data_IF_809546280891
#
_entry.id   IF_809546280891
#
_cell.length_a   1.000
_cell.length_b   1.000
_cell.length_c   1.000
_cell.angle_alpha   90.00
_cell.angle_beta   90.00
_cell.angle_gamma   90.00
#
_symmetry.space_group_name_H-M   'P 1'
#
loop_
_entity.id
_entity.type
_entity.pdbx_description
1 polymer ?
#
# COMPACT_ATOMS: atom_id res chain seq x y z
N UNK A 1 10.61 2.49 1.08
CA UNK A 1 11.66 1.37 1.80
C UNK A 1 10.75 0.36 2.62
N UNK A 2 11.19 -0.75 2.08
CA UNK A 2 11.00 -1.81 3.02
C UNK A 2 11.84 -2.45 4.39
N UNK A 3 11.81 -2.17 5.41
CA UNK A 3 12.09 -2.52 6.54
C UNK A 3 11.38 -3.90 7.20
N UNK A 4 11.66 -4.04 8.56
CA UNK A 4 10.93 -5.38 9.43
C UNK A 4 10.41 -3.91 10.15
N UNK A 5 10.30 -3.06 10.32
CA UNK A 5 8.95 -2.23 10.79
C UNK A 5 8.00 -1.94 9.61
N UNK A 6 8.07 -1.82 8.29
CA UNK A 6 7.17 -1.65 7.48
C UNK A 6 6.26 -2.69 7.23
N UNK A 7 5.05 -1.95 7.18
CA UNK A 7 4.11 -2.77 7.01
C UNK A 7 3.91 -3.93 5.81
N UNK A 8 4.50 -3.47 4.67
CA UNK A 8 4.72 -4.93 3.73
C UNK A 8 5.44 -5.98 4.22
N UNK A 9 6.19 -5.71 5.04
CA UNK A 9 7.33 -6.72 5.60
C UNK A 9 6.36 -8.10 6.51
N UNK A 10 5.12 -7.49 7.19
CA UNK A 10 4.42 -8.02 8.33
C UNK A 10 3.13 -8.47 6.98
N UNK A 11 2.89 -7.72 6.06
CA UNK A 11 1.92 -8.53 5.06
C UNK A 11 2.97 -9.97 4.32
N UNK A 12 3.93 -9.54 3.93
CA UNK A 12 4.80 -10.71 3.44
C UNK A 12 4.71 -11.91 4.46
N UNK A 13 5.05 -11.46 5.45
CA UNK A 13 5.18 -12.51 6.39
C UNK A 13 4.00 -13.60 7.15
N UNK A 14 2.88 -12.94 7.14
CA UNK A 14 1.58 -12.86 7.50
C UNK A 14 1.15 -14.14 6.21
N UNK A 15 1.38 -13.50 4.76
CA UNK A 15 1.27 -14.23 3.84
C UNK A 15 1.62 -15.39 3.48
N UNK A 16 3.20 -15.74 4.31
CA UNK A 16 4.13 -17.00 3.98
C UNK A 16 3.20 -17.88 5.03
N UNK A 17 2.80 -17.61 6.51
CA UNK A 17 1.99 -18.07 7.32
C UNK A 17 0.62 -19.28 6.89
N UNK A 18 0.26 -18.25 5.78
CA UNK A 18 -0.97 -18.63 5.01
C UNK A 18 -0.31 -19.39 3.51
N UNK A 19 0.86 -19.85 3.61
CA UNK A 19 1.17 -20.59 2.86
C UNK A 19 1.61 -19.85 1.53
N UNK A 20 1.53 -19.16 1.29
CA UNK A 20 1.91 -18.10 -0.45
C UNK A 20 3.63 -17.79 -0.39
N UNK A 21 3.91 -18.28 -1.68
CA UNK A 21 4.93 -17.63 -2.11
C UNK A 21 5.64 -16.51 -2.68
N UNK A 22 6.41 -15.90 -1.68
CA UNK A 22 6.51 -14.40 -1.75
C UNK A 22 7.76 -13.96 -2.42
N UNK A 23 7.33 -12.33 -3.48
CA UNK A 23 8.57 -11.88 -3.75
C UNK A 23 8.57 -10.37 -3.27
N UNK A 24 9.84 -9.42 -3.16
CA UNK A 24 9.26 -8.40 -2.62
C UNK A 24 10.03 -7.32 -3.95
N UNK A 25 9.81 -6.09 -3.83
CA UNK A 25 10.46 -5.06 -4.59
C UNK A 25 10.64 -3.90 -3.73
N UNK A 26 11.78 -3.51 -4.59
CA UNK A 26 12.41 -2.35 -4.23
C UNK A 26 13.13 -1.86 -5.75
N UNK A 27 14.08 -0.63 -5.51
CA UNK A 27 14.86 -0.57 -6.34
C UNK A 27 16.37 0.59 -5.90
N UNK A 28 17.61 0.75 -6.69
CA UNK A 28 18.61 1.09 -6.89
C UNK A 28 19.25 0.71 -5.04
N UNK A 29 19.47 1.95 -4.59
CA UNK A 29 20.53 1.75 -3.19
C UNK A 29 19.71 0.79 -2.24
N UNK A 30 18.19 1.15 -2.30
CA UNK A 30 16.93 0.57 -1.34
C UNK A 30 17.24 -0.83 -1.36
N UNK A 31 18.04 -1.93 -2.59
CA UNK A 31 17.96 -3.34 -2.76
C UNK A 31 18.30 -4.00 -1.86
N UNK A 32 19.67 -3.34 -1.17
CA UNK A 32 20.30 -4.39 -0.16
C UNK A 32 19.77 -3.98 1.08
N UNK A 33 18.89 -3.18 1.62
CA UNK A 33 18.72 -3.46 2.27
C UNK A 33 16.69 -3.76 2.57
N UNK A 34 16.25 -4.22 1.26
CA UNK A 34 15.43 -5.19 1.10
C UNK A 34 16.12 -6.83 0.94
N UNK A 35 16.87 -6.63 0.63
CA UNK A 35 17.29 -7.99 0.64
C UNK A 35 18.03 -8.45 2.51
N UNK A 36 18.56 -7.63 3.12
CA UNK A 36 18.84 -8.04 4.24
C UNK A 36 17.33 -8.20 5.00
N UNK A 37 16.30 -7.33 4.81
CA UNK A 37 14.48 -7.41 5.13
C UNK A 37 14.63 -8.85 4.56
N UNK A 38 14.19 -9.47 3.44
CA UNK A 38 14.34 -10.53 3.06
C UNK A 38 14.50 -11.78 3.96
N UNK A 39 15.82 -11.55 4.55
CA UNK A 39 16.07 -12.75 4.75
C UNK A 39 16.01 -12.85 6.98
N UNK A 40 14.91 -11.93 6.64
CA UNK A 40 14.11 -12.34 7.94
C UNK A 40 12.61 -13.20 7.85
N UNK A 41 12.17 -13.16 6.47
CA UNK A 41 11.05 -13.98 6.31
C UNK A 41 11.73 -15.59 5.86
N UNK A 42 10.85 -16.25 5.86
CA UNK A 42 10.94 -17.56 5.62
C UNK A 42 11.37 -17.83 4.03
N UNK A 43 12.02 -19.30 4.13
CA UNK A 43 12.89 -19.70 2.59
C UNK A 43 13.70 -18.59 2.25
N UNK A 44 13.79 -19.00 0.98
CA UNK A 44 14.42 -17.92 -0.16
C UNK A 44 13.34 -16.89 -0.96
N UNK A 45 13.61 -15.73 -0.46
CA UNK A 45 12.65 -14.40 -1.03
C UNK A 45 12.78 -13.99 -2.00
N UNK A 46 12.58 -14.08 -3.19
CA UNK A 46 12.66 -13.44 -4.53
C UNK A 46 12.80 -11.61 -4.47
N UNK A 47 13.37 -11.19 -5.13
CA UNK A 47 13.83 -9.56 -4.91
C UNK A 47 13.91 -9.13 -6.67
N UNK A 48 12.51 -8.12 -6.85
CA UNK A 48 12.61 -7.91 -7.95
C UNK A 48 12.68 -6.12 -7.75
N UNK A 49 13.50 -5.54 -8.62
CA UNK A 49 13.72 -4.33 -9.12
C UNK A 49 12.89 -3.22 -9.89
N UNK A 50 12.03 -2.51 -8.87
CA UNK A 50 11.05 -1.76 -9.50
C UNK A 50 11.01 -0.38 -8.79
N UNK A 51 11.87 0.34 -9.67
CA UNK A 51 11.21 2.04 -9.04
C UNK A 51 9.46 2.07 -10.40
N UNK A 52 8.59 2.19 -9.60
CA UNK A 52 7.24 2.81 -10.17
C UNK A 52 7.14 4.09 -11.05
N UNK A 53 8.20 4.82 -10.94
CA UNK A 53 8.20 5.88 -11.45
C UNK A 53 9.53 5.73 -13.11
N UNK A 54 9.95 4.58 -13.02
CA UNK A 54 10.93 4.20 -14.56
C UNK A 54 9.81 3.11 -15.42
N UNK A 55 9.92 3.80 -16.42
CA UNK A 55 9.10 3.12 -17.45
C UNK A 55 9.91 1.41 -18.11
N UNK A 56 11.17 2.37 -18.09
CA UNK A 56 11.84 0.42 -18.19
C UNK A 56 12.05 -0.83 -17.22
N UNK A 57 11.93 -0.27 -15.53
CA UNK A 57 11.55 -1.42 -14.97
C UNK A 57 9.94 -1.72 -14.76
N UNK A 58 8.87 -0.85 -14.86
CA UNK A 58 7.76 -1.37 -15.48
C UNK A 58 7.34 -2.23 -16.49
N UNK A 59 8.20 -1.78 -17.53
CA UNK A 59 8.16 -3.00 -18.64
C UNK A 59 9.10 -4.04 -18.57
N UNK A 60 9.57 -4.28 -17.82
CA UNK A 60 10.62 -5.22 -17.41
C UNK A 60 10.10 -6.01 -16.46
N UNK A 61 8.85 -5.97 -15.47
CA UNK A 61 8.53 -6.25 -14.71
C UNK A 61 7.41 -7.50 -14.56
N UNK A 62 7.02 -7.72 -15.54
CA UNK A 62 6.34 -8.94 -15.89
C UNK A 62 7.27 -10.14 -15.91
N UNK A 63 8.09 -10.08 -16.57
CA UNK A 63 9.07 -10.77 -16.79
C UNK A 63 10.27 -11.44 -15.70
N UNK A 64 10.11 -10.34 -15.11
CA UNK A 64 10.62 -10.96 -13.59
C UNK A 64 10.02 -11.59 -12.57
N UNK A 65 9.04 -11.27 -12.40
CA UNK A 65 8.02 -11.65 -11.25
C UNK A 65 7.64 -13.17 -12.11
N UNK A 66 7.33 -13.33 -13.09
CA UNK A 66 7.15 -14.74 -13.60
C UNK A 66 8.39 -15.44 -13.63
N UNK A 67 9.86 -14.94 -14.04
CA UNK A 67 11.18 -15.82 -13.51
C UNK A 67 11.15 -15.90 -11.61
N UNK A 68 10.33 -15.13 -11.20
CA UNK A 68 10.48 -15.09 -9.59
C UNK A 68 9.71 -16.09 -9.09
N UNK A 69 8.44 -16.00 -9.66
CA UNK A 69 7.03 -17.31 -9.33
C UNK A 69 6.56 -17.81 -9.75
N UNK A 70 6.98 -17.60 -11.20
CA UNK A 70 6.47 -18.25 -12.18
C UNK A 70 5.05 -18.20 -12.40
N UNK A 71 3.83 -17.15 -11.67
CA UNK A 71 2.78 -16.97 -11.75
C UNK A 71 2.57 -15.90 -10.89
N UNK A 72 1.18 -15.22 -10.57
CA UNK A 72 0.93 -14.37 -9.82
C UNK A 72 -0.78 -14.48 -9.42
N UNK A 73 -0.81 -14.40 -8.21
CA UNK A 73 -2.42 -14.71 -7.89
C UNK A 73 -2.69 -13.34 -6.82
N UNK A 74 -1.71 -12.31 -6.49
CA UNK A 74 -2.06 -11.38 -5.60
C UNK A 74 -1.05 -10.50 -5.79
N UNK A 75 -1.29 -9.02 -5.62
CA UNK A 75 -0.10 -7.42 -5.03
C UNK A 75 -0.50 -7.18 -4.75
N UNK A 76 0.31 -6.53 -3.72
CA UNK A 76 0.21 -5.72 -2.39
C UNK A 76 1.15 -4.47 -3.09
N UNK A 77 0.41 -3.15 -3.53
CA UNK A 77 0.71 -1.99 -3.23
C UNK A 77 1.21 -1.23 -2.16
N UNK A 78 1.86 -1.17 -1.70
CA UNK A 78 2.40 -0.85 -0.63
C UNK A 78 3.62 0.45 -0.49
N UNK A 79 3.14 1.13 -1.68
CA UNK A 79 4.37 2.54 -2.49
C UNK A 79 3.56 3.94 -2.13
N UNK A 80 4.13 4.63 -1.09
CA UNK A 80 4.16 5.85 -1.18
C UNK A 80 4.87 7.45 -1.00
N UNK A 81 4.99 8.25 -1.85
CA UNK A 81 5.86 8.96 -1.56
C UNK A 81 5.36 10.90 -2.08
N UNK A 82 5.51 11.80 -1.24
CA UNK A 82 5.59 13.04 -1.21
C UNK A 82 6.82 13.75 -1.14
N UNK A 83 7.51 14.80 -2.10
CA UNK A 83 8.64 15.21 -1.11
C UNK A 83 7.96 16.49 -0.12
N UNK A 84 8.96 17.29 0.44
CA UNK A 84 8.59 17.65 2.36
C UNK A 84 8.34 18.53 1.60
N UNK A 85 8.25 19.33 0.74
CA UNK A 85 7.52 21.22 -0.10
C UNK A 85 6.15 20.78 -0.11
N UNK A 86 5.68 19.63 0.18
CA UNK A 86 4.12 18.75 -0.50
C UNK A 86 3.70 18.79 1.12
N UNK A 87 4.02 18.72 1.96
CA UNK A 87 3.92 18.28 3.70
C UNK A 87 4.03 19.23 4.31
N UNK A 88 3.36 18.76 5.52
CA UNK A 88 3.69 19.52 6.60
C UNK A 88 3.11 21.33 6.93
N UNK A 89 1.49 21.08 6.40
CA UNK A 89 1.34 22.42 6.51
C UNK A 89 1.64 23.02 5.05
N UNK A 90 1.99 23.00 4.09
CA UNK A 90 3.12 23.25 3.04
C UNK A 90 1.82 23.55 1.50
N UNK A 91 0.56 22.77 1.70
CA UNK A 91 -0.27 23.14 0.90
C UNK A 91 -0.85 23.85 -0.24
N UNK A 92 -0.83 24.97 0.19
CA UNK A 92 -0.81 25.99 -0.95
C UNK A 92 0.41 26.85 -1.20
N UNK A 93 1.83 26.27 -0.75
CA UNK A 93 2.89 27.04 -1.41
C UNK A 93 3.70 25.57 -2.28
N UNK A 94 3.04 24.29 -2.14
CA UNK A 94 3.57 23.65 -2.93
C UNK A 94 4.00 23.73 -4.20
N UNK A 95 5.32 23.49 -4.93
CA UNK A 95 5.52 23.48 -6.40
C UNK A 95 4.40 22.10 -6.92
N UNK A 96 3.91 22.45 -8.13
CA UNK A 96 3.23 21.83 -8.79
C UNK A 96 4.12 20.21 -9.57
N UNK A 97 5.27 20.77 -9.40
CA UNK A 97 6.42 19.46 -10.01
C UNK A 97 5.73 18.26 -8.65
N UNK A 98 6.12 18.96 -7.17
CA UNK A 98 5.99 18.09 -6.31
C UNK A 98 4.85 17.49 -5.89
N UNK A 99 3.51 18.12 -6.58
CA UNK A 99 2.14 17.49 -5.90
C UNK A 99 1.83 16.87 -7.22
N UNK A 100 2.62 16.88 -8.47
CA UNK A 100 2.70 15.76 -9.81
C UNK A 100 3.57 14.63 -9.07
N UNK A 101 4.33 14.59 -8.90
CA UNK A 101 5.54 13.53 -8.16
C UNK A 101 4.80 12.41 -7.61
N UNK A 102 4.14 13.73 -5.90
CA UNK A 102 3.30 12.85 -5.03
C UNK A 102 2.39 12.14 -5.70
N UNK A 103 0.90 12.57 -6.74
CA UNK A 103 0.49 12.31 -7.27
C UNK A 103 0.70 10.57 -7.88
N UNK A 104 1.89 11.01 -8.98
CA UNK A 104 2.41 9.75 -9.57
C UNK A 104 2.99 9.00 -8.89
N UNK A 105 3.96 8.63 -7.87
CA UNK A 105 3.90 7.79 -7.06
C UNK A 105 3.44 7.07 -6.06
N UNK A 106 2.26 8.14 -5.95
CA UNK A 106 1.13 7.58 -4.43
C UNK A 106 0.21 6.69 -4.87
N UNK A 107 -0.44 7.36 -6.18
CA UNK A 107 -1.94 7.20 -6.87
C UNK A 107 -1.29 6.31 -8.28
N UNK A 108 -0.58 7.49 -9.42
CA UNK A 108 -0.94 6.07 -10.73
C UNK A 108 -0.19 5.08 -10.79
N UNK A 109 0.82 5.22 -9.92
CA UNK A 109 1.86 3.70 -9.95
C UNK A 109 1.13 2.41 -9.41
N UNK A 110 0.03 2.94 -9.06
CA UNK A 110 -1.06 1.29 -8.52
C UNK A 110 -1.82 0.91 -9.77
N UNK A 111 -2.15 1.75 -10.53
CA UNK A 111 -2.90 1.48 -11.91
C UNK A 111 -1.63 0.99 -12.90
N UNK A 112 -0.41 1.88 -13.05
CA UNK A 112 0.67 1.56 -13.37
C UNK A 112 0.83 -0.37 -13.45
N UNK A 113 1.25 -0.54 -12.23
CA UNK A 113 2.01 -1.70 -11.62
C UNK A 113 0.61 -2.60 -12.03
N UNK A 114 -0.54 -2.55 -11.62
CA UNK A 114 -1.71 -3.00 -11.91
C UNK A 114 -1.76 -3.75 -13.78
N UNK A 115 -1.24 -2.81 -14.23
CA UNK A 115 -1.36 -2.89 -15.73
C UNK A 115 -0.09 -3.64 -16.44
N UNK A 116 1.19 -3.55 -16.05
CA UNK A 116 2.29 -3.66 -16.09
C UNK A 116 1.84 -5.24 -15.88
N UNK A 117 1.06 -6.32 -14.82
CA UNK A 117 1.25 -7.56 -13.91
C UNK A 117 -0.06 -7.79 -14.98
N UNK A 118 -0.60 -7.12 -15.35
CA UNK A 118 -2.57 -7.67 -15.85
C UNK A 118 -2.31 -9.06 -16.60
N UNK A 119 -0.94 -9.05 -17.96
CA UNK A 119 -0.75 -10.62 -18.29
C UNK A 119 -0.58 -11.62 -17.20
N UNK A 120 0.05 -11.06 -16.55
CA UNK A 120 0.31 -12.69 -15.37
C UNK A 120 -1.16 -12.90 -14.46
N UNK A 121 -1.95 -11.91 -14.17
CA UNK A 121 -2.89 -11.40 -13.06
C UNK A 121 -4.15 -12.50 -13.59
N UNK A 122 -4.11 -12.44 -15.32
CA UNK A 122 -5.40 -13.13 -15.72
C UNK A 122 -5.16 -14.75 -16.41
N UNK A 123 -3.46 -14.77 -16.45
CA UNK A 123 -3.09 -16.53 -16.78
C UNK A 123 -3.21 -16.87 -15.56
N UNK A 124 -3.81 -16.94 -13.76
CA UNK A 124 -3.79 -17.48 -13.13
C UNK A 124 -4.97 -18.69 -13.51
N UNK A 125 -5.04 -20.06 -12.85
CA UNK A 125 -6.01 -20.50 -12.69
C UNK A 125 -7.45 -20.12 -11.44
N UNK A 126 -6.58 -18.91 -10.81
CA UNK A 126 -7.75 -18.76 -9.56
C UNK A 126 -8.01 -16.93 -9.77
N UNK A 127 -8.84 -16.22 -9.52
CA UNK A 127 -9.39 -15.11 -9.43
C UNK A 127 -8.31 -14.56 -8.39
N UNK A 128 -7.68 -13.44 -9.33
CA UNK A 128 -6.64 -12.78 -8.98
C UNK A 128 -6.75 -11.39 -7.46
N UNK A 129 -6.02 -10.81 -7.07
CA UNK A 129 -6.03 -9.52 -5.96
C UNK A 129 -4.93 -8.68 -5.88
N UNK A 130 -5.55 -7.36 -6.46
CA UNK A 130 -5.08 -6.01 -5.95
C UNK A 130 -5.08 -5.47 -4.89
N UNK A 131 -4.61 -5.09 -4.00
CA UNK A 131 -4.73 -4.35 -2.89
C UNK A 131 -3.47 -3.04 -2.90
N UNK A 132 -4.22 -2.03 -2.25
CA UNK A 132 -3.62 -1.03 -1.85
C UNK A 132 -3.84 -0.46 -0.53
N UNK A 133 -2.45 0.04 0.02
CA UNK A 133 -2.62 0.67 1.13
C UNK A 133 -2.70 2.17 1.09
N UNK A 134 -4.00 2.10 1.93
CA UNK A 134 -4.36 3.80 2.22
C UNK A 134 -4.31 4.37 3.40
N UNK A 135 -4.59 5.91 3.33
CA UNK A 135 -5.00 6.85 4.89
C UNK A 135 -6.07 7.06 4.38
N UNK A 136 -7.36 7.69 5.07
CA UNK A 136 -8.52 7.90 4.90
C UNK A 136 -8.03 9.40 4.10
N UNK A 137 -8.97 9.79 2.92
CA UNK A 137 -8.99 10.78 2.64
C UNK A 137 -10.21 11.39 1.85
N UNK A 138 -11.14 11.17 3.37
CA UNK A 138 -12.69 11.36 2.86
C UNK A 138 -12.73 12.91 4.10
N UNK A 139 -11.54 13.22 4.25
CA UNK A 139 -11.27 14.85 5.38
C UNK A 139 -9.76 14.68 4.88
N UNK A 140 -9.60 16.29 5.27
CA UNK A 140 -8.27 16.71 5.26
C UNK A 140 -7.38 16.64 6.37
N UNK A 141 -6.47 15.79 6.53
CA UNK A 141 -5.82 16.03 7.37
C UNK A 141 -5.13 17.29 7.74
N UNK A 142 -4.66 17.33 9.02
CA UNK A 142 -2.98 17.96 9.21
C UNK A 142 -1.97 17.88 8.57
N UNK A 143 -0.93 18.69 7.76
CA UNK A 143 0.17 18.37 7.59
C UNK A 143 0.39 17.16 6.64
N UNK A 144 -0.65 16.80 6.19
CA UNK A 144 -1.06 15.59 5.06
C UNK A 144 -0.51 16.13 3.58
N UNK A 145 -1.53 17.28 3.40
CA UNK A 145 -1.07 18.02 2.72
C UNK A 145 -2.00 17.50 1.17
N UNK A 146 -1.08 17.49 0.13
CA UNK A 146 -0.70 16.45 -1.14
C UNK A 146 -0.58 15.18 -1.31
N UNK A 147 -0.03 14.55 0.14
CA UNK A 147 -0.35 13.60 0.00
C UNK A 147 -1.96 12.47 0.48
N UNK A 148 -2.57 13.39 1.03
CA UNK A 148 -3.96 13.25 1.38
C UNK A 148 -4.61 13.78 -0.11
N UNK A 149 -4.43 14.51 -0.94
CA UNK A 149 -5.00 14.66 -2.61
C UNK A 149 -4.65 13.67 -3.43
N UNK A 150 -3.31 12.39 -2.99
CA UNK A 150 -2.47 11.73 -3.97
C UNK A 150 -3.81 10.25 -3.37
N UNK A 151 -3.66 10.22 -1.72
CA UNK A 151 -4.63 9.47 -1.07
C UNK A 151 -6.41 9.19 -1.95
N UNK A 152 -7.10 10.35 -1.93
CA UNK A 152 -8.24 10.79 -2.64
C UNK A 152 -8.41 10.18 -4.33
N UNK A 153 -6.92 10.53 -5.13
CA UNK A 153 -7.00 10.04 -6.25
C UNK A 153 -6.64 8.56 -6.32
N UNK A 154 -5.98 8.22 -5.43
CA UNK A 154 -5.71 6.95 -5.37
C UNK A 154 -7.16 6.00 -5.00
N UNK A 155 -7.55 6.05 -4.42
CA UNK A 155 -9.45 5.55 -3.99
C UNK A 155 -10.11 5.76 -5.34
N UNK A 156 -10.25 7.05 -5.88
CA UNK A 156 -11.01 6.59 -7.52
C UNK A 156 -10.31 6.17 -8.10
N UNK A 157 -8.55 5.90 -8.48
CA UNK A 157 -7.92 4.31 -9.19
C UNK A 157 -8.28 2.97 -8.75
N UNK A 158 -8.30 3.10 -7.26
CA UNK A 158 -9.00 1.94 -7.18
C UNK A 158 -10.34 1.16 -7.53
N UNK A 159 -11.47 2.29 -7.51
CA UNK A 159 -13.04 1.95 -8.47
C UNK A 159 -12.77 1.79 -9.84
N UNK A 160 -11.74 2.68 -10.31
CA UNK A 160 -11.89 2.06 -11.90
C UNK A 160 -10.88 0.87 -11.89
N UNK A 161 -10.09 0.16 -11.50
CA UNK A 161 -9.55 -0.77 -11.18
C UNK A 161 -10.62 -2.00 -11.43
N UNK A 162 -11.22 -1.72 -10.38
CA UNK A 162 -12.31 -3.21 -9.88
C UNK A 162 -13.36 -2.85 -10.96
N UNK A 163 -13.72 -1.97 -11.54
CA UNK A 163 -14.48 -1.86 -12.96
C UNK A 163 -13.69 -2.21 -14.00
N UNK A 164 -12.57 -2.17 -14.51
CA UNK A 164 -11.67 -2.72 -15.75
C UNK A 164 -11.43 -3.74 -15.86
N UNK A 165 -10.85 -4.08 -14.49
CA UNK A 165 -10.35 -5.77 -14.30
C UNK A 165 -10.71 -6.84 -13.96
N UNK A 166 -12.54 -6.26 -13.00
CA UNK A 166 -13.34 -7.32 -12.63
C UNK A 166 -13.69 -8.07 -14.06
N UNK A 167 -13.97 -7.88 -14.82
CA UNK A 167 -14.34 -8.51 -15.89
C UNK A 167 -13.08 -9.92 -16.26
N UNK A 168 -11.98 -9.87 -15.81
CA UNK A 168 -11.08 -10.61 -15.87
C UNK A 168 -10.77 -11.24 -14.61
N UNK A 169 -11.35 -11.09 -13.97
CA UNK A 169 -11.87 -11.93 -12.54
C UNK A 169 -10.59 -11.57 -11.52
N UNK A 170 -9.77 -10.14 -11.92
CA UNK A 170 -9.01 -9.28 -10.74
C UNK A 170 -9.58 -8.38 -10.28
N UNK A 171 -9.63 -8.42 -8.83
CA UNK A 171 -10.06 -7.37 -7.81
C UNK A 171 -9.10 -6.59 -7.36
N UNK A 172 -9.98 -5.55 -7.10
CA UNK A 172 -9.14 -4.71 -6.83
C UNK A 172 -9.49 -3.63 -5.30
N UNK A 173 -8.80 -3.92 -4.37
CA UNK A 173 -9.44 -2.69 -2.63
C UNK A 173 -7.79 -2.27 -2.46
N UNK A 174 -8.72 -1.23 -0.92
CA UNK A 174 -7.57 -0.55 -0.21
C UNK A 174 -7.84 -1.01 0.90
N UNK A 175 -7.10 -0.99 2.15
CA UNK A 175 -6.88 -1.03 3.61
C UNK A 175 -6.73 0.40 3.84
N UNK A 176 -7.30 1.08 4.22
CA UNK A 176 -7.09 2.27 5.06
C UNK A 176 -6.52 2.24 6.39
N UNK A 177 -5.49 2.14 6.66
CA UNK A 177 -5.10 2.13 8.30
C UNK A 177 -4.60 2.78 8.38
N UNK A 178 -4.84 2.72 10.55
CA UNK A 178 -4.75 4.00 11.50
C UNK A 178 -2.82 4.26 11.49
N UNK A 179 -2.43 5.41 12.21
CA UNK A 179 -1.22 5.58 11.58
C UNK A 179 -0.49 4.16 12.48
N UNK A 180 0.43 4.14 11.74
CA UNK A 180 1.44 2.65 12.29
C UNK A 180 2.98 3.35 12.27
N UNK A 181 3.82 3.52 13.23
CA UNK A 181 5.12 3.61 13.35
C UNK A 181 6.08 2.91 12.36
N UNK A 182 6.36 3.36 11.42
CA UNK A 182 6.89 2.91 10.32
C UNK A 182 8.07 3.89 9.37
N UNK A 183 9.20 3.53 8.89
CA UNK A 183 10.30 4.43 8.52
C UNK A 183 9.64 5.46 7.12
N UNK A 184 8.72 5.06 7.05
CA UNK A 184 7.90 5.77 5.83
C UNK A 184 6.86 7.25 6.50
N UNK A 185 6.44 6.75 7.99
CA UNK A 185 5.99 7.71 8.52
C UNK A 185 6.51 8.44 9.51
N UNK A 186 7.94 8.07 9.22
CA UNK A 186 9.34 9.29 10.45
C UNK A 186 9.17 10.58 9.17
N UNK A 187 8.75 9.87 7.94
CA UNK A 187 9.39 10.75 7.41
C UNK A 187 8.41 12.27 7.35
N UNK A 188 7.10 11.96 7.28
CA UNK A 188 5.83 12.80 7.51
C UNK A 188 5.74 13.83 8.47
N UNK A 189 6.37 15.10 8.40
CA UNK A 189 6.54 16.10 9.73
C UNK A 189 5.33 15.98 10.09
N UNK A 190 5.39 16.46 11.69
CA UNK A 190 3.74 16.07 12.39
C UNK A 190 2.98 14.78 12.78
N UNK A 191 3.95 13.58 12.42
CA UNK A 191 3.58 12.67 12.41
C UNK A 191 3.08 12.07 13.57
N UNK A 192 3.79 12.72 14.80
CA UNK A 192 3.98 12.41 16.15
C UNK A 192 2.34 12.54 16.65
N UNK A 193 2.49 13.62 16.43
CA UNK A 193 1.02 14.24 17.45
C UNK A 193 -0.25 13.66 16.43
N UNK A 194 -0.46 13.43 14.77
CA UNK A 194 -1.21 12.62 14.51
C UNK A 194 -1.47 11.39 14.76
N UNK A 195 -0.17 10.37 15.15
CA UNK A 195 -0.32 9.10 16.10
C UNK A 195 -0.54 9.40 17.91
N UNK A 196 -0.23 10.27 18.28
CA UNK A 196 -0.66 10.42 20.01
C UNK A 196 -1.98 10.94 19.75
N UNK A 197 -2.73 11.18 19.07
CA UNK A 197 -4.36 11.58 19.38
C UNK A 197 -5.53 10.36 19.01
N UNK A 198 -4.49 9.69 17.76
CA UNK A 198 -5.51 8.52 17.52
C UNK A 198 -5.91 7.51 18.62
N UNK A 199 -4.87 6.85 19.66
CA UNK A 199 -5.72 5.76 20.65
C UNK A 199 -6.99 6.63 21.59
N UNK A 200 -7.01 7.93 21.43
CA UNK A 200 -8.01 8.80 22.32
C UNK A 200 -9.52 8.59 21.65
N UNK A 201 -9.36 8.68 20.24
CA UNK A 201 -10.56 8.93 19.08
C UNK A 201 -10.83 7.46 18.97
N UNK A 202 -9.78 6.66 18.49
CA UNK A 202 -10.26 5.09 17.86
C UNK A 202 -11.16 4.18 19.09
N UNK A 203 -12.76 4.04 18.64
CA UNK A 203 -13.51 3.20 19.85
C UNK A 203 -12.78 1.81 20.47
N UNK A 204 -11.93 1.37 19.91
CA UNK A 204 -11.27 0.30 19.90
C UNK A 204 -9.72 0.49 20.69
N UNK A 205 -9.68 1.61 20.91
CA UNK A 205 -8.08 1.87 20.60
C UNK A 205 -7.00 1.56 19.57
N UNK A 206 -6.40 2.27 19.36
CA UNK A 206 -4.88 2.01 18.69
C UNK A 206 -3.54 1.62 18.84
N UNK A 207 -2.95 0.45 18.94
CA UNK A 207 -1.56 0.58 18.96
C UNK A 207 -0.76 0.44 17.71
N UNK A 208 0.19 1.68 17.60
CA UNK A 208 0.61 2.59 16.66
C UNK A 208 1.84 1.77 16.31
N UNK A 209 2.53 0.32 17.09
CA UNK A 209 3.30 -0.23 16.84
C UNK A 209 2.80 -2.00 16.62
N UNK A 210 1.88 -1.55 16.78
CA UNK A 210 0.71 -3.13 15.52
C UNK A 210 0.51 -3.26 14.44
N UNK A 211 1.04 -4.08 13.77
CA UNK A 211 0.64 -3.70 12.40
C UNK A 211 0.00 -5.05 11.99
N UNK A 212 0.03 -5.82 12.92
CA UNK A 212 -1.14 -7.36 12.68
C UNK A 212 -2.35 -7.05 12.15
N UNK A 213 -3.13 -6.38 12.52
CA UNK A 213 -4.47 -6.10 12.35
C UNK A 213 -4.68 -5.69 11.27
N UNK A 214 -4.06 -4.94 10.24
CA UNK A 214 -4.03 -4.41 8.86
C UNK A 214 -3.22 -5.59 7.78
N UNK A 215 -1.99 -6.45 8.52
CA UNK A 215 -1.78 -7.32 7.74
C UNK A 215 -2.70 -8.59 7.52
N UNK A 216 -3.16 -8.28 8.41
CA UNK A 216 -4.50 -9.44 8.49
C UNK A 216 -5.81 -9.41 7.45
N UNK A 217 -5.78 -8.06 7.49
CA UNK A 217 -6.84 -7.83 6.43
C UNK A 217 -6.31 -7.51 4.77
N UNK A 218 -5.36 -7.00 4.71
CA UNK A 218 -4.62 -7.27 3.69
C UNK A 218 -4.43 -8.74 3.28
N UNK A 219 -3.76 -9.54 3.52
CA UNK A 219 -3.83 -10.96 3.72
C UNK A 219 -5.79 -11.85 3.03
N UNK A 220 -6.37 -10.96 4.32
CA UNK A 220 -7.94 -11.53 3.73
C UNK A 220 -8.49 -11.10 2.60
N UNK A 221 -7.97 -9.73 2.33
CA UNK A 221 -8.33 -9.63 1.09
C UNK A 221 -7.68 -10.01 -0.34
N UNK A 222 -6.53 -10.64 -0.23
CA UNK A 222 -5.70 -11.35 -1.19
C UNK A 222 -6.63 -12.38 -1.15
N UNK A 223 -6.82 -12.88 -0.26
CA UNK A 223 -7.54 -14.54 -0.46
C UNK A 223 -8.71 -14.57 -1.07
N UNK A 224 -8.64 -16.03 -1.38
CA UNK A 224 -10.51 -16.33 -1.96
C UNK A 224 -11.83 -15.84 -0.89
N UNK A 225 -11.49 -15.65 0.67
CA UNK A 225 -12.45 -15.12 1.76
C UNK A 225 -13.26 -13.93 0.93
N UNK A 226 -12.07 -12.92 0.31
CA UNK A 226 -12.83 -11.79 -0.42
C UNK A 226 -13.20 -11.72 -1.72
N UNK A 227 -13.33 -12.99 -2.32
CA UNK A 227 -13.94 -13.06 -4.07
C UNK A 227 -15.09 -12.14 -4.03
N UNK A 228 -15.81 -11.86 -3.29
CA UNK A 228 -16.95 -10.90 -3.68
C UNK A 228 -16.95 -9.59 -3.21
N UNK A 229 -15.82 -9.08 -2.70
CA UNK A 229 -14.92 -7.70 -2.64
C UNK A 229 -14.74 -6.99 -3.62
N UNK A 230 -14.75 -5.75 -4.25
CA UNK A 230 -13.72 -5.89 -5.39
C UNK A 230 -14.19 -4.00 -5.02
N UNK A 231 -13.63 -3.23 -5.21
CA UNK A 231 -13.84 -1.55 -5.37
C UNK A 231 -13.98 -0.73 -3.98
N UNK A 232 -13.77 -1.96 -2.90
CA UNK A 232 -13.63 -1.22 -1.67
C UNK A 232 -12.33 -0.84 -1.07
N UNK A 233 -12.81 0.13 0.37
CA UNK A 233 -11.54 0.83 1.20
C UNK A 233 -11.91 0.53 2.67
N UNK A 234 -11.29 -0.53 3.16
CA UNK A 234 -11.65 -1.42 4.33
C UNK A 234 -11.09 -0.38 4.97
N UNK A 235 -11.19 0.32 6.32
CA UNK A 235 -10.57 1.06 7.30
C UNK A 235 -10.19 -0.10 8.62
N UNK A 236 -9.08 0.07 9.16
CA UNK A 236 -8.60 -1.10 9.67
C UNK A 236 -7.40 0.04 10.87
N UNK A 237 -7.93 1.03 11.60
CA UNK A 237 -8.07 1.82 12.17
C UNK A 237 -8.41 2.20 13.65
N UNK A 238 -8.78 0.65 14.16
CA UNK A 238 -9.76 1.65 15.65
C UNK A 238 -11.20 1.89 15.95
N UNK A 239 -11.63 2.11 14.53
CA UNK A 239 -13.25 2.77 14.14
C UNK A 239 -13.29 4.04 14.48
N UNK A 240 -11.73 5.36 14.34
CA UNK A 240 -11.58 6.28 13.93
C UNK A 240 -12.40 7.21 13.29
N UNK A 241 -12.04 6.81 12.31
CA UNK A 241 -12.98 6.89 10.35
C UNK A 241 -15.09 7.25 11.09
N UNK A 242 -15.21 6.32 12.05
CA UNK A 242 -16.74 5.98 12.12
C UNK A 242 -17.31 7.01 13.49
N UNK A 243 -16.41 8.27 14.12
CA UNK A 243 -17.11 8.66 15.10
C UNK A 243 -16.48 10.10 14.70
N UNK A 244 -18.01 10.95 15.27
CA UNK A 244 -17.72 12.59 14.99
C UNK A 244 -16.93 13.31 15.92
N UNK A 245 -16.22 12.80 16.86
CA UNK A 245 -15.59 13.71 18.06
C UNK A 245 -15.41 12.35 19.04
N UNK A 246 -14.36 12.40 20.37
CA UNK A 246 -13.65 11.46 21.26
C UNK A 246 -14.68 11.65 21.69
N UNK A 247 -14.30 9.98 22.29
CA UNK A 247 -15.37 9.45 23.72
C UNK A 247 -15.32 10.35 24.77
N UNK A 248 -16.49 11.39 25.22
CA UNK A 248 -16.74 11.71 26.28
C UNK A 248 -16.03 11.80 28.03
#
# INVERSE_FOLDING_TARGET
>A
VLTPQSLAFHVAQRAQEEGAIVALSSFGRMMSLTERTANRLDGDVALVELDVNDEQHLAALPAAVEAALGGLDGVLHAIAFAPEDALGGKFMSAPAESAELAFRTSAYSYKAVAGALLPLLEAGEREAALVGLDFDASVAWPIYDWMGVAKAALESVNRYLARDLGPSGVRSNLVSAGPLRTMAAKGIPGFKDLAEMWPAHAPLGWDIEDPIPVANTVCFLLSDLARGISGEIIHVDGGFHAVGAPSL
#
